data_IF_032922844356
#
_entry.id   IF_032922844356
#
_cell.length_a   1.000
_cell.length_b   1.000
_cell.length_c   1.000
_cell.angle_alpha   90.00
_cell.angle_beta   90.00
_cell.angle_gamma   90.00
#
_symmetry.space_group_name_H-M   'P 1'
#
loop_
_entity.id
_entity.type
_entity.pdbx_description
1 polymer ?
#
# COMPACT_ATOMS: atom_id res chain seq x y z
N UNK A 1 -21.75 1.41 20.56
CA UNK A 1 -21.15 2.73 19.86
C UNK A 1 -22.13 3.73 20.77
N UNK A 2 -23.23 3.23 20.68
CA UNK A 2 -24.15 4.36 21.14
C UNK A 2 -23.86 5.27 22.91
N UNK A 3 -23.09 4.44 23.22
CA UNK A 3 -22.66 4.78 24.47
C UNK A 3 -21.52 5.70 25.05
N UNK A 4 -20.79 5.97 23.66
CA UNK A 4 -19.41 6.68 23.35
C UNK A 4 -19.48 7.95 22.52
N UNK A 5 -18.67 9.26 22.88
CA UNK A 5 -18.92 10.17 22.19
C UNK A 5 -17.78 10.30 20.97
N UNK A 6 -17.22 9.35 21.03
CA UNK A 6 -16.25 8.77 19.92
C UNK A 6 -15.47 7.69 19.79
N UNK A 7 -15.64 7.17 18.59
CA UNK A 7 -14.99 6.10 18.02
C UNK A 7 -13.42 6.30 17.78
N UNK A 8 -12.46 5.94 18.65
CA UNK A 8 -11.14 5.40 18.01
C UNK A 8 -10.85 4.07 17.19
N UNK A 9 -10.27 4.38 16.40
CA UNK A 9 -10.64 3.70 15.33
C UNK A 9 -8.80 2.82 15.29
N UNK A 10 -8.77 1.72 15.70
CA UNK A 10 -7.07 1.25 16.06
C UNK A 10 -7.40 -0.28 14.79
N UNK A 11 -7.77 -0.19 13.92
CA UNK A 11 -8.11 -1.29 12.75
C UNK A 11 -7.02 -1.03 11.83
N UNK A 12 -6.71 -2.50 11.04
CA UNK A 12 -5.29 -2.15 10.45
C UNK A 12 -6.37 -3.28 8.99
N UNK A 13 -6.43 -3.08 8.03
CA UNK A 13 -5.98 -3.70 6.47
C UNK A 13 -7.94 -3.64 6.28
N UNK A 14 -8.11 -5.10 5.36
CA UNK A 14 -9.69 -4.97 5.10
C UNK A 14 -10.86 -4.46 6.05
N UNK A 15 -11.64 -4.24 5.85
CA UNK A 15 -12.74 -3.47 6.36
C UNK A 15 -11.89 -2.58 7.62
N UNK A 16 -10.93 -1.89 8.03
CA UNK A 16 -10.47 -1.16 9.23
C UNK A 16 -9.76 0.12 8.19
N UNK A 17 -9.22 0.10 7.31
CA UNK A 17 -8.89 1.18 6.67
C UNK A 17 -9.18 1.27 5.33
N UNK A 18 -9.97 0.42 4.73
CA UNK A 18 -10.73 0.32 3.17
C UNK A 18 -12.10 0.94 2.76
N UNK A 19 -12.38 1.76 4.12
CA UNK A 19 -13.58 2.74 4.29
C UNK A 19 -14.91 2.24 4.52
N UNK A 20 -14.79 0.74 4.93
CA UNK A 20 -16.42 0.31 5.33
C UNK A 20 -16.49 0.61 6.78
N UNK A 21 -15.86 0.22 7.66
CA UNK A 21 -16.71 0.52 9.07
C UNK A 21 -16.39 1.67 9.29
N UNK A 22 -15.57 2.83 8.36
CA UNK A 22 -15.72 3.94 7.87
C UNK A 22 -17.67 4.52 7.71
N UNK A 23 -17.67 4.61 6.86
CA UNK A 23 -18.78 4.48 6.02
C UNK A 23 -19.68 3.91 7.06
N UNK A 24 -19.78 3.01 7.47
CA UNK A 24 -20.65 2.00 8.59
C UNK A 24 -21.18 3.43 10.11
N UNK A 25 -19.96 3.85 10.62
CA UNK A 25 -19.78 4.90 11.26
C UNK A 25 -20.78 6.52 10.97
N UNK A 26 -20.25 6.91 10.14
CA UNK A 26 -20.78 7.69 9.20
C UNK A 26 -22.11 7.63 9.19
N UNK A 27 -22.64 6.37 8.52
CA UNK A 27 -24.07 6.22 8.22
C UNK A 27 -25.22 6.13 9.90
N UNK A 28 -24.63 6.11 10.15
CA UNK A 28 -24.95 5.91 11.86
C UNK A 28 -25.05 6.97 13.08
N UNK A 29 -24.04 8.06 12.21
CA UNK A 29 -23.89 9.66 12.83
C UNK A 29 -22.68 9.57 13.96
N UNK A 30 -22.18 8.38 14.37
CA UNK A 30 -20.98 8.38 14.88
C UNK A 30 -19.76 8.59 14.44
N UNK A 31 -19.04 9.78 15.56
CA UNK A 31 -17.79 10.14 15.21
C UNK A 31 -16.68 9.27 15.70
N UNK A 32 -15.44 9.53 14.60
CA UNK A 32 -14.74 8.74 14.85
C UNK A 32 -13.02 9.26 14.50
N UNK A 33 -12.17 8.64 14.81
CA UNK A 33 -10.96 9.38 14.72
C UNK A 33 -10.20 8.78 13.06
N UNK A 34 -9.41 9.85 11.90
CA UNK A 34 -9.06 9.11 11.27
C UNK A 34 -9.99 9.84 9.99
N UNK A 35 -9.57 9.66 8.68
CA UNK A 35 -9.77 10.06 7.37
C UNK A 35 -11.57 8.85 6.96
N UNK A 36 -12.38 9.73 6.84
CA UNK A 36 -14.11 9.31 5.96
C UNK A 36 -13.54 8.11 5.12
N UNK A 37 -14.98 7.55 4.88
CA UNK A 37 -15.26 6.59 4.01
C UNK A 37 -14.38 6.79 2.72
N UNK A 38 -14.58 7.72 2.30
CA UNK A 38 -14.20 7.81 0.62
C UNK A 38 -12.57 8.46 0.52
N UNK A 39 -12.23 8.97 1.28
CA UNK A 39 -10.56 9.25 1.33
C UNK A 39 -10.26 7.91 2.24
N UNK A 40 -10.52 6.75 2.82
CA UNK A 40 -9.83 5.77 3.01
C UNK A 40 -10.07 4.59 1.99
N UNK A 41 -10.80 4.42 1.16
CA UNK A 41 -11.20 3.91 -0.09
C UNK A 41 -10.24 4.15 -0.72
N UNK A 42 -10.14 5.11 -1.23
CA UNK A 42 -9.11 5.64 -2.56
C UNK A 42 -8.15 5.27 -2.21
N UNK A 43 -7.61 5.51 -0.91
CA UNK A 43 -5.93 5.55 -0.51
C UNK A 43 -5.91 3.70 -0.65
N UNK A 44 -6.66 3.22 0.02
CA UNK A 44 -6.30 2.06 -0.28
C UNK A 44 -5.89 1.28 -1.52
N UNK A 45 -6.86 1.85 -3.30
CA UNK A 45 -6.46 1.46 -3.69
C UNK A 45 -5.67 1.97 -4.98
N UNK A 46 -4.52 1.59 -4.63
CA UNK A 46 -3.01 2.07 -5.29
C UNK A 46 -3.20 2.56 -6.60
N UNK A 47 -3.88 2.00 -7.76
CA UNK A 47 -4.02 2.84 -8.68
C UNK A 47 -5.13 3.87 -8.93
N UNK A 48 -6.59 3.87 -8.29
CA UNK A 48 -7.03 4.93 -7.73
C UNK A 48 -6.16 6.39 -7.40
N UNK A 49 -5.77 5.72 -5.97
CA UNK A 49 -4.50 6.76 -5.60
C UNK A 49 -3.64 7.66 -6.57
N UNK A 50 -2.59 6.64 -7.07
CA UNK A 50 -2.34 7.09 -8.09
C UNK A 50 -2.88 8.29 -9.41
N UNK A 51 -3.64 7.08 -9.94
CA UNK A 51 -4.31 8.45 -10.97
C UNK A 51 -4.53 9.86 -10.71
N UNK A 52 -4.88 9.61 -9.24
CA UNK A 52 -5.58 10.70 -8.70
C UNK A 52 -4.77 11.90 -7.74
N UNK A 53 -3.47 11.54 -8.10
CA UNK A 53 -1.88 12.12 -7.66
C UNK A 53 -1.22 12.66 -8.73
N UNK A 54 -1.45 12.21 -9.34
CA UNK A 54 -0.63 12.24 -10.44
C UNK A 54 -0.81 13.45 -11.11
N UNK A 55 -2.05 14.29 -12.31
CA UNK A 55 -2.24 14.73 -12.12
C UNK A 55 -2.52 16.22 -11.92
N UNK A 56 -2.13 16.48 -10.20
CA UNK A 56 -1.74 17.36 -9.09
C UNK A 56 0.08 17.56 -9.16
N UNK A 57 0.93 16.92 -10.32
CA UNK A 57 1.98 17.28 -10.00
C UNK A 57 2.96 16.38 -8.69
N UNK A 58 2.17 15.43 -8.48
CA UNK A 58 2.82 14.54 -7.46
C UNK A 58 3.80 13.55 -8.01
N UNK A 59 4.87 13.42 -7.81
CA UNK A 59 5.64 12.10 -8.78
C UNK A 59 5.47 10.84 -8.21
N UNK A 60 4.75 9.97 -8.57
CA UNK A 60 4.62 8.66 -8.45
C UNK A 60 5.79 7.64 -9.50
N UNK A 61 5.91 6.92 -9.54
CA UNK A 61 6.49 5.91 -10.14
C UNK A 61 5.17 5.24 -11.37
N UNK A 62 5.94 4.89 -12.49
CA UNK A 62 4.98 4.87 -13.52
C UNK A 62 4.78 3.35 -13.05
N UNK A 63 3.24 3.08 -13.66
CA UNK A 63 2.65 1.87 -12.85
C UNK A 63 1.59 1.17 -14.35
N UNK A 64 1.17 -0.14 -13.81
CA UNK A 64 0.32 -0.45 -14.68
C UNK A 64 -0.87 -1.39 -14.28
N UNK A 65 -1.86 -1.09 -13.80
CA UNK A 65 -3.28 -1.77 -13.27
C UNK A 65 -3.31 -3.54 -14.28
N UNK A 66 -2.75 -4.86 -13.40
CA UNK A 66 -3.26 -5.79 -14.71
C UNK A 66 -4.57 -6.56 -13.68
N UNK A 67 -5.21 -7.22 -14.34
CA UNK A 67 -6.38 -8.37 -13.55
C UNK A 67 -5.96 -9.91 -14.48
N UNK A 68 -5.24 -10.90 -14.14
CA UNK A 68 -4.97 -11.49 -14.46
C UNK A 68 -5.29 -12.85 -14.25
N UNK A 69 -5.38 -14.00 -14.47
CA UNK A 69 -5.09 -15.58 -14.25
C UNK A 69 -3.72 -16.55 -14.77
N UNK A 70 -3.82 -17.60 -13.76
CA UNK A 70 -2.78 -17.92 -14.03
C UNK A 70 -2.25 -18.34 -15.21
N UNK A 71 -2.84 -18.86 -15.99
CA UNK A 71 -2.49 -18.75 -17.61
C UNK A 71 -1.99 -17.58 -18.06
N UNK A 72 -1.78 -16.33 -17.54
CA UNK A 72 -1.57 -15.11 -18.64
C UNK A 72 -0.19 -14.82 -18.13
N UNK A 73 0.28 -15.45 -17.02
CA UNK A 73 1.71 -15.26 -16.35
C UNK A 73 3.10 -14.95 -17.34
N UNK A 74 3.24 -16.26 -17.91
CA UNK A 74 3.94 -16.53 -19.09
C UNK A 74 4.14 -14.98 -19.91
N UNK A 75 2.66 -14.74 -20.48
CA UNK A 75 2.71 -13.48 -21.42
C UNK A 75 3.17 -12.13 -20.81
N UNK A 76 2.19 -12.41 -19.41
CA UNK A 76 2.90 -11.01 -18.19
C UNK A 76 4.53 -10.53 -18.19
N UNK A 77 5.19 -11.77 -18.13
CA UNK A 77 6.62 -12.09 -17.43
C UNK A 77 7.37 -11.82 -18.65
N UNK A 78 6.95 -11.94 -19.92
CA UNK A 78 7.56 -11.30 -21.15
C UNK A 78 7.60 -10.15 -21.92
N UNK A 79 6.25 -9.59 -20.97
CA UNK A 79 5.71 -8.07 -21.98
C UNK A 79 6.66 -6.95 -20.56
N UNK A 80 6.82 -7.60 -19.80
CA UNK A 80 7.07 -6.80 -18.05
C UNK A 80 9.01 -6.19 -18.51
N UNK A 81 8.77 -4.57 -18.49
CA UNK A 81 10.42 -4.19 -18.02
C UNK A 81 11.24 -4.88 -16.96
N UNK A 82 11.72 -5.07 -16.51
CA UNK A 82 12.62 -5.29 -15.00
C UNK A 82 13.61 -4.39 -14.52
N UNK A 83 14.31 -3.97 -13.26
CA UNK A 83 13.15 -4.52 -12.16
C UNK A 83 11.55 -3.92 -12.46
N UNK A 84 11.12 -4.46 -11.89
CA UNK A 84 9.78 -4.14 -11.16
C UNK A 84 8.83 -4.42 -9.90
N UNK A 85 8.17 -3.32 -9.29
CA UNK A 85 7.42 -3.95 -8.14
C UNK A 85 6.02 -4.29 -8.30
N UNK A 86 5.76 -5.72 -7.81
CA UNK A 86 4.27 -6.41 -7.64
C UNK A 86 3.53 -6.12 -6.54
N UNK A 87 2.54 -5.84 -6.59
CA UNK A 87 1.89 -4.98 -5.51
C UNK A 87 0.26 -5.66 -5.82
N UNK A 88 -0.41 -6.19 -4.80
CA UNK A 88 -1.81 -6.31 -5.01
C UNK A 88 -2.60 -5.08 -5.13
N UNK A 89 -3.36 -4.66 -5.96
CA UNK A 89 -4.30 -3.43 -5.97
C UNK A 89 -4.75 -2.88 -4.98
N UNK A 90 -5.12 -3.99 -3.48
CA UNK A 90 -5.95 -3.70 -2.71
C UNK A 90 -4.92 -4.07 -1.77
N UNK A 91 -4.64 -3.49 -0.57
CA UNK A 91 -4.29 -4.24 0.97
C UNK A 91 -2.72 -3.56 1.18
N UNK A 92 -2.41 -3.33 2.66
CA UNK A 92 -1.51 -2.64 2.63
C UNK A 92 -0.25 -3.35 3.85
N UNK A 93 0.58 -2.65 4.72
CA UNK A 93 1.61 -3.61 5.44
C UNK A 93 2.74 -4.16 4.41
N UNK A 94 2.73 -3.72 3.29
CA UNK A 94 3.64 -4.68 2.28
C UNK A 94 3.19 -6.31 2.14
N UNK A 95 1.93 -6.59 2.66
CA UNK A 95 1.86 -8.10 2.31
C UNK A 95 1.57 -8.02 0.66
N UNK A 96 2.17 -9.19 0.56
CA UNK A 96 2.10 -9.36 -0.90
C UNK A 96 2.92 -8.50 -2.51
N UNK A 97 3.55 -8.09 -1.54
CA UNK A 97 4.33 -6.91 -2.06
C UNK A 97 6.22 -7.24 -2.46
N UNK A 98 6.40 -7.52 -3.91
CA UNK A 98 7.70 -8.44 -4.46
C UNK A 98 8.28 -7.59 -5.28
N UNK A 99 9.81 -7.18 -4.85
CA UNK A 99 10.50 -6.78 -5.75
C UNK A 99 11.29 -7.89 -6.44
N UNK A 100 10.98 -7.84 -7.97
CA UNK A 100 11.00 -8.62 -9.15
C UNK A 100 12.59 -8.37 -10.11
N UNK A 101 13.19 -8.98 -10.07
CA UNK A 101 14.20 -8.52 -10.61
C UNK A 101 14.66 -9.52 -11.89
N UNK A 102 14.23 -10.32 -12.09
CA UNK A 102 14.41 -11.37 -12.90
C UNK A 102 12.99 -11.92 -13.56
N UNK A 103 12.78 -12.87 -14.78
CA UNK A 103 11.68 -13.33 -14.58
C UNK A 103 11.20 -14.32 -14.15
N UNK A 104 11.80 -15.24 -13.31
CA UNK A 104 11.22 -16.31 -12.33
C UNK A 104 10.51 -15.73 -10.31
N UNK A 105 11.40 -14.39 -10.47
CA UNK A 105 11.01 -13.41 -9.44
C UNK A 105 9.88 -13.15 -9.73
N UNK A 106 9.75 -12.90 -10.98
CA UNK A 106 7.77 -11.96 -11.46
C UNK A 106 7.42 -13.15 -11.48
N UNK A 107 7.48 -13.96 -11.98
CA UNK A 107 6.35 -15.66 -11.63
C UNK A 107 6.31 -15.39 -10.59
N UNK A 108 6.83 -15.88 -9.70
CA UNK A 108 6.97 -16.44 -8.24
C UNK A 108 5.98 -15.21 -7.80
N UNK A 109 6.53 -13.55 -7.81
CA UNK A 109 5.24 -12.48 -7.38
C UNK A 109 3.94 -12.95 -7.41
N UNK A 110 3.50 -13.05 -9.30
CA UNK A 110 2.40 -13.23 -9.76
C UNK A 110 2.13 -14.19 -8.59
N UNK A 111 2.43 -15.52 -8.80
CA UNK A 111 1.61 -16.43 -8.18
C UNK A 111 1.15 -16.46 -6.79
N UNK A 112 2.46 -15.98 -6.10
CA UNK A 112 1.91 -15.43 -4.96
C UNK A 112 0.53 -14.52 -4.46
N UNK A 113 0.53 -13.52 -5.31
CA UNK A 113 -0.55 -12.64 -5.42
C UNK A 113 -2.11 -13.40 -5.84
N UNK A 114 -1.95 -14.70 -6.72
CA UNK A 114 -3.34 -15.55 -6.69
C UNK A 114 -3.05 -16.33 -5.48
N UNK A 115 -2.65 -17.01 -5.16
CA UNK A 115 -2.68 -17.80 -3.56
C UNK A 115 -3.23 -16.91 -2.75
N UNK A 116 -2.78 -15.96 -2.72
CA UNK A 116 -3.63 -14.49 -1.72
C UNK A 116 -5.04 -14.38 -1.97
N UNK A 117 -5.52 -14.86 -3.74
CA UNK A 117 -6.38 -14.57 -3.51
C UNK A 117 -6.83 -12.97 -4.48
N UNK A 118 -5.58 -12.54 -4.60
CA UNK A 118 -5.74 -10.96 -5.50
C UNK A 118 -5.56 -11.58 -6.79
N UNK A 119 -5.97 -11.63 -7.61
CA UNK A 119 -6.22 -11.54 -9.29
C UNK A 119 -5.94 -10.57 -9.59
N UNK A 120 -5.41 -9.16 -9.26
CA UNK A 120 -5.22 -7.49 -9.21
C UNK A 120 -4.15 -7.13 -9.15
N UNK A 121 -3.36 -6.40 -9.53
CA UNK A 121 -2.26 -6.24 -9.12
C UNK A 121 -1.90 -5.00 -9.65
N UNK A 122 -0.58 -3.98 -9.67
CA UNK A 122 -0.05 -3.40 -10.19
C UNK A 122 1.32 -3.50 -10.00
N UNK A 123 1.54 -3.63 -11.34
CA UNK A 123 3.07 -3.71 -11.48
C UNK A 123 3.30 -2.12 -11.49
N UNK A 124 4.80 -1.90 -10.94
CA UNK A 124 5.16 -0.45 -10.67
C UNK A 124 6.62 -0.10 -11.20
N UNK A 125 7.08 0.49 -11.73
CA UNK A 125 8.50 0.89 -11.80
C UNK A 125 9.24 0.58 -10.59
N UNK A 126 9.95 -0.28 -10.42
CA UNK A 126 11.45 0.19 -9.32
C UNK A 126 12.14 1.60 -9.35
N UNK A 127 11.75 2.10 -8.11
CA UNK A 127 12.63 2.94 -7.82
C UNK A 127 13.27 2.78 -6.80
N UNK A 128 14.84 3.34 -6.82
CA UNK A 128 15.37 2.54 -5.75
C UNK A 128 15.87 4.29 -5.06
N UNK A 129 16.03 4.35 -3.33
CA UNK A 129 15.87 5.94 -2.64
C UNK A 129 16.14 5.67 -1.50
N UNK A 130 16.12 6.73 -0.98
CA UNK A 130 15.63 7.08 0.67
C UNK A 130 14.11 6.82 0.81
N UNK A 131 13.54 5.72 2.08
CA UNK A 131 12.21 5.35 2.66
C UNK A 131 12.28 6.58 3.06
N UNK A 132 11.03 7.63 2.87
CA UNK A 132 11.08 8.70 3.96
C UNK A 132 9.11 8.65 3.80
N UNK A 133 8.98 9.03 5.35
CA UNK A 133 7.31 8.76 5.93
C UNK A 133 7.38 10.40 6.21
N UNK A 134 6.35 11.16 6.09
CA UNK A 134 5.65 12.32 6.38
C UNK A 134 4.14 12.32 7.37
N UNK A 135 4.15 12.18 8.23
CA UNK A 135 2.58 11.87 8.77
C UNK A 135 1.97 13.56 8.46
N UNK A 136 0.91 13.36 8.17
CA UNK A 136 -0.30 14.21 8.61
C UNK A 136 -1.21 14.41 9.71
N UNK A 137 -1.24 16.06 10.17
CA UNK A 137 -2.28 15.60 11.32
C UNK A 137 -3.11 17.08 11.26
N UNK A 138 -4.54 16.95 11.20
CA UNK A 138 -4.94 18.04 10.76
C UNK A 138 -4.79 19.03 9.73
N UNK A 139 -4.13 19.75 9.60
CA UNK A 139 -3.60 20.64 8.67
C UNK A 139 -2.57 20.78 8.27
N UNK A 140 -0.88 20.21 9.17
CA UNK A 140 -0.11 20.33 8.69
C UNK A 140 0.79 19.06 9.14
N UNK A 141 1.88 19.00 7.71
CA UNK A 141 2.67 17.97 8.22
C UNK A 141 3.78 17.79 9.06
N UNK A 142 4.16 16.79 9.98
CA UNK A 142 4.66 16.31 10.76
C UNK A 142 6.37 16.29 10.28
N UNK A 143 7.23 15.94 11.50
CA UNK A 143 8.81 15.90 10.42
C UNK A 143 8.46 14.53 10.28
N UNK A 144 9.56 14.60 9.06
CA UNK A 144 9.62 13.26 8.04
C UNK A 144 10.79 12.58 8.82
N UNK A 145 9.95 11.32 8.49
CA UNK A 145 11.27 9.83 9.24
C UNK A 145 11.64 9.04 8.10
N UNK A 146 13.12 8.49 8.11
CA UNK A 146 13.51 8.30 6.96
C UNK A 146 13.71 6.45 8.03
N UNK A 147 13.10 5.60 7.01
CA UNK A 147 13.38 4.32 7.01
C UNK A 147 14.60 3.36 6.70
N UNK A 148 14.99 3.05 7.59
CA UNK A 148 16.66 2.37 6.97
C UNK A 148 15.98 0.92 7.68
N UNK A 149 15.80 0.00 6.69
CA UNK A 149 15.73 -1.49 6.82
C UNK A 149 16.78 -2.00 6.85
N UNK A 150 17.07 -3.24 7.84
CA UNK A 150 18.24 -3.51 8.42
C UNK A 150 19.03 -4.85 6.83
N UNK A 151 18.03 -5.07 6.77
CA UNK A 151 17.84 -6.45 5.32
C UNK A 151 16.88 -5.91 4.09
N UNK A 152 17.21 -6.17 3.30
CA UNK A 152 15.77 -6.68 1.82
C UNK A 152 15.73 -5.20 1.94
N UNK A 153 14.11 -5.07 1.44
CA UNK A 153 13.21 -3.76 1.69
C UNK A 153 12.64 -3.67 2.69
N UNK A 154 11.57 -2.48 3.11
CA UNK A 154 10.67 -2.54 4.37
C UNK A 154 9.29 -3.35 4.06
N UNK A 155 9.42 -4.35 4.17
CA UNK A 155 8.60 -5.14 3.90
C UNK A 155 7.78 -5.53 5.42
N UNK A 156 6.90 -6.07 5.36
CA UNK A 156 6.12 -7.05 7.01
C UNK A 156 7.00 -7.67 8.11
N UNK A 157 7.87 -8.07 7.55
CA UNK A 157 8.75 -8.59 9.03
C UNK A 157 9.85 -7.39 9.38
N UNK A 158 10.25 -6.62 8.51
CA UNK A 158 11.31 -5.24 8.49
C UNK A 158 10.05 -4.10 9.34
N UNK A 159 8.78 -4.21 8.98
CA UNK A 159 7.62 -3.10 9.87
C UNK A 159 7.74 -3.59 11.47
N UNK A 160 7.29 -4.97 11.62
CA UNK A 160 6.91 -5.48 13.13
C UNK A 160 7.82 -6.02 13.90
N UNK A 161 8.73 -6.19 13.06
CA UNK A 161 10.27 -6.86 14.17
C UNK A 161 10.60 -6.13 14.55
N UNK A 162 10.37 -5.52 16.29
CA UNK A 162 11.65 -4.94 17.03
C UNK A 162 13.09 -4.98 16.31
N UNK A 163 13.13 -3.77 16.12
CA UNK A 163 14.88 -3.35 15.46
C UNK A 163 15.58 -4.07 13.95
N UNK A 164 14.41 -4.33 13.27
CA UNK A 164 14.21 -4.59 12.21
C UNK A 164 14.48 -3.31 11.31
N UNK A 165 14.56 -2.18 11.63
CA UNK A 165 14.69 -1.13 11.08
C UNK A 165 15.02 -0.21 11.45
N UNK A 166 15.85 0.96 11.56
CA UNK A 166 16.08 2.05 11.83
C UNK A 166 14.98 3.35 11.40
N UNK A 167 14.92 3.87 12.76
CA UNK A 167 13.66 5.58 11.88
C UNK A 167 14.84 6.64 12.73
N UNK A 168 14.73 7.47 11.91
CA UNK A 168 15.42 8.63 12.27
C UNK A 168 14.54 9.99 11.56
N UNK A 169 14.40 10.54 12.47
CA UNK A 169 13.27 11.67 12.71
C UNK A 169 14.31 13.11 13.20
N UNK A 170 14.47 14.64 12.79
CA UNK A 170 14.08 14.37 11.21
C UNK A 170 14.90 14.28 9.94
N UNK A 171 14.41 13.61 8.88
CA UNK A 171 14.90 12.88 7.87
C UNK A 171 15.77 13.94 7.25
#
# INVERSE_FOLDING_TARGET
>A
CQTADIVFLALHGSCGEDGRVQATLEAFGIPFTGANYLSSAIAMDKDLTKRLVAPLGIHTPQWQRVTYAQEDIPALVNDTALPVVVKPLMGGSSIGVSIARTPAELTAALEQCLDMGSSTVVLEQYVSGREIQVGYLVDRALPSIEIIPKSGFYDYENKYQPGAAEEITPA
#
